data_IF_512705600036
#
_entry.id   IF_512705600036
#
_cell.length_a   1.000
_cell.length_b   1.000
_cell.length_c   1.000
_cell.angle_alpha   90.00
_cell.angle_beta   90.00
_cell.angle_gamma   90.00
#
_symmetry.space_group_name_H-M   'P 1'
#
loop_
_entity.id
_entity.type
_entity.pdbx_description
1 polymer ?
#
# COMPACT_ATOMS: atom_id res chain seq x y z
N UNK A 1 20.14 6.66 26.51
CA UNK A 1 20.00 6.04 25.44
C UNK A 1 20.55 7.01 24.24
N UNK A 2 21.34 7.06 23.38
CA UNK A 2 21.66 7.94 22.42
C UNK A 2 21.24 7.23 21.06
N UNK A 3 20.68 8.08 20.64
CA UNK A 3 20.39 8.04 19.17
C UNK A 3 21.09 8.89 18.05
N UNK A 4 21.87 9.18 18.23
CA UNK A 4 22.79 10.67 17.33
C UNK A 4 23.20 10.18 15.86
N UNK A 5 23.59 8.97 16.25
CA UNK A 5 24.01 8.01 15.18
C UNK A 5 23.63 7.37 14.11
N UNK A 6 21.92 7.15 14.05
CA UNK A 6 21.35 5.95 13.55
C UNK A 6 19.85 6.79 13.66
N UNK A 7 19.23 6.90 11.61
CA UNK A 7 18.39 7.54 11.20
C UNK A 7 18.08 5.85 10.81
N UNK A 8 15.76 5.58 11.29
CA UNK A 8 15.18 4.87 11.34
C UNK A 8 14.13 5.14 10.56
N UNK A 9 13.91 4.57 8.86
CA UNK A 9 12.36 4.87 8.55
C UNK A 9 11.91 3.62 8.08
N UNK A 10 10.68 3.40 8.78
CA UNK A 10 10.17 2.37 7.73
C UNK A 10 8.97 2.87 6.66
N UNK A 11 8.91 1.78 5.74
CA UNK A 11 8.20 2.02 4.88
C UNK A 11 8.21 0.70 3.94
N UNK A 12 7.11 0.75 3.30
CA UNK A 12 6.19 -0.39 2.42
C UNK A 12 5.95 0.43 1.10
N UNK A 13 6.02 -0.53 0.05
CA UNK A 13 5.78 -0.08 -1.66
C UNK A 13 4.58 0.71 -1.79
N UNK A 14 3.42 0.02 -1.18
CA UNK A 14 1.57 0.83 -1.05
C UNK A 14 2.11 1.85 -0.29
N UNK A 15 2.72 2.45 0.56
CA UNK A 15 2.57 3.21 0.81
C UNK A 15 3.73 4.80 0.13
N UNK A 16 4.49 4.64 -0.40
CA UNK A 16 5.18 5.29 -1.70
C UNK A 16 4.43 5.86 -2.56
N UNK A 17 4.09 7.08 -3.17
CA UNK A 17 3.46 8.07 -3.72
C UNK A 17 3.31 7.74 -5.40
N UNK A 18 2.78 7.15 -5.99
CA UNK A 18 2.25 6.49 -7.14
C UNK A 18 2.01 8.19 -8.09
N UNK A 19 2.27 8.04 -8.96
CA UNK A 19 2.38 8.89 -9.77
C UNK A 19 0.96 9.03 -10.57
N UNK A 20 0.27 10.35 -10.82
CA UNK A 20 -1.31 10.21 -11.24
C UNK A 20 -1.74 9.48 -12.06
N UNK A 21 -0.37 9.38 -13.34
CA UNK A 21 -0.66 8.85 -14.77
C UNK A 21 -1.04 7.21 -13.92
N UNK A 22 -0.08 7.01 -13.05
CA UNK A 22 -0.19 5.12 -13.23
C UNK A 22 -1.19 4.82 -12.08
N UNK A 23 -1.45 5.87 -10.80
CA UNK A 23 -2.68 5.32 -10.24
C UNK A 23 -4.14 5.71 -10.79
N UNK A 24 -3.94 6.91 -11.76
CA UNK A 24 -5.16 6.13 -12.48
C UNK A 24 -5.38 5.70 -13.50
N UNK A 25 -4.56 4.45 -13.39
CA UNK A 25 -5.18 3.49 -14.30
C UNK A 25 -5.89 2.55 -13.73
N UNK A 26 -6.21 2.71 -11.93
CA UNK A 26 -6.98 1.63 -11.11
C UNK A 26 -8.05 2.71 -10.83
N UNK A 27 -9.03 1.72 -9.88
CA UNK A 27 -10.78 2.43 -9.73
C UNK A 27 -10.13 3.23 -8.53
N UNK A 28 -11.12 3.74 -8.30
CA UNK A 28 -11.01 4.61 -6.81
C UNK A 28 -11.69 3.60 -6.19
N UNK A 29 -12.39 2.57 -6.12
CA UNK A 29 -12.63 1.61 -5.89
C UNK A 29 -11.27 0.61 -5.38
N UNK A 30 -10.80 0.02 -6.28
CA UNK A 30 -9.41 -0.60 -5.81
C UNK A 30 -8.63 -0.28 -4.52
N UNK A 31 -9.07 1.60 -5.37
CA UNK A 31 -7.31 1.96 -4.43
C UNK A 31 -8.10 2.46 -2.82
N UNK A 32 -9.18 1.88 -2.82
CA UNK A 32 -9.69 2.19 -1.42
C UNK A 32 -10.41 0.55 -0.69
N UNK A 33 -10.62 -0.26 -1.60
CA UNK A 33 -11.15 -1.81 -0.98
C UNK A 33 -10.36 -2.85 -1.44
N UNK A 34 -9.49 -2.70 -2.50
CA UNK A 34 -8.53 -3.61 -2.39
C UNK A 34 -7.26 -4.03 -2.43
N UNK A 35 -7.62 -4.63 -0.95
CA UNK A 35 -6.84 -4.86 0.19
C UNK A 35 -5.68 -5.90 -0.09
N UNK A 36 -5.70 -6.87 -0.87
CA UNK A 36 -5.36 -7.84 -0.88
C UNK A 36 -5.59 -9.07 -2.32
N UNK A 37 -4.77 -9.41 -3.18
CA UNK A 37 -4.87 -9.92 -4.46
C UNK A 37 -5.91 -9.32 -5.59
N UNK A 38 -6.12 -7.90 -5.13
CA UNK A 38 -7.03 -7.46 -6.45
C UNK A 38 -6.24 -7.14 -7.54
N UNK A 39 -6.55 -6.03 -8.26
CA UNK A 39 -6.33 -5.45 -9.35
C UNK A 39 -4.77 -4.87 -9.70
N UNK A 40 -4.35 -4.18 -8.77
CA UNK A 40 -2.97 -3.53 -8.35
C UNK A 40 -2.24 -5.29 -8.16
N UNK A 41 -2.39 -5.46 -7.40
CA UNK A 41 -0.79 -6.43 -6.77
C UNK A 41 -1.28 -8.08 -7.87
N UNK A 42 -2.32 -8.05 -7.92
CA UNK A 42 -1.95 -9.40 -9.43
C UNK A 42 -1.46 -9.30 -10.91
N UNK A 43 -1.62 -7.49 -11.23
CA UNK A 43 -1.12 -7.06 -12.41
C UNK A 43 0.02 -7.08 -12.00
N UNK A 44 1.12 -6.71 -11.05
CA UNK A 44 2.25 -7.05 -10.25
C UNK A 44 2.78 -8.30 -10.35
N UNK A 45 1.88 -8.90 -10.15
CA UNK A 45 2.19 -10.46 -10.23
C UNK A 45 2.29 -11.50 -11.86
N UNK A 46 1.46 -10.26 -12.38
CA UNK A 46 1.10 -10.84 -14.19
C UNK A 46 2.92 -10.39 -14.65
N UNK A 47 3.46 -9.45 -14.34
CA UNK A 47 4.63 -8.63 -14.69
C UNK A 47 5.75 -9.43 -14.16
N UNK A 48 5.72 -9.42 -13.01
CA UNK A 48 6.95 -10.30 -11.93
C UNK A 48 6.88 -11.43 -12.24
N UNK A 49 5.96 -12.55 -12.44
CA UNK A 49 6.05 -13.66 -12.13
C UNK A 49 4.45 -14.66 -12.74
N UNK A 50 4.31 -14.30 -14.13
CA UNK A 50 3.13 -14.52 -14.84
C UNK A 50 2.91 -15.90 -14.34
N UNK A 51 3.75 -16.83 -14.50
CA UNK A 51 3.46 -18.16 -14.30
C UNK A 51 3.02 -18.96 -12.78
N UNK A 52 2.93 -17.63 -12.43
CA UNK A 52 2.44 -17.88 -10.79
C UNK A 52 0.84 -17.35 -10.48
N UNK A 53 0.59 -16.77 -11.52
CA UNK A 53 -0.94 -16.23 -11.66
C UNK A 53 -1.68 -17.51 -12.37
N UNK A 54 -2.81 -17.37 -11.69
CA UNK A 54 -3.86 -18.67 -12.18
C UNK A 54 -5.23 -17.85 -12.48
N UNK A 55 -5.16 -17.15 -13.73
CA UNK A 55 -6.11 -16.18 -14.22
C UNK A 55 -7.26 -16.34 -14.53
N UNK A 56 -7.57 -18.16 -14.60
CA UNK A 56 -8.89 -18.86 -14.84
C UNK A 56 -9.73 -18.52 -13.36
N UNK A 57 -9.03 -18.09 -12.48
CA UNK A 57 -9.47 -18.29 -10.57
C UNK A 57 -9.90 -16.54 -10.23
N UNK A 58 -9.14 -15.44 -11.41
CA UNK A 58 -9.61 -14.49 -10.77
C UNK A 58 -11.27 -13.62 -11.14
N UNK A 59 -11.27 -12.89 -10.35
CA UNK A 59 -13.03 -12.50 -10.02
C UNK A 59 -12.74 -11.19 -9.53
N UNK A 60 -13.92 -10.52 -9.77
CA UNK A 60 -13.86 -9.54 -8.60
C UNK A 60 -14.61 -9.72 -7.24
N UNK A 61 -13.50 -9.44 -6.26
CA UNK A 61 -14.02 -9.80 -5.09
C UNK A 61 -14.18 -8.94 -3.72
N UNK A 62 -15.33 -8.22 -3.85
CA UNK A 62 -15.92 -6.99 -3.17
C UNK A 62 -15.82 -7.78 -1.58
N UNK A 63 -15.23 -6.24 -1.42
CA UNK A 63 -14.97 -6.47 0.20
C UNK A 63 -15.96 -6.48 0.88
N UNK A 64 -16.17 -6.93 2.14
CA UNK A 64 -16.65 -6.82 2.95
C UNK A 64 -17.15 -5.31 3.89
N UNK A 65 -15.65 -4.24 3.50
CA UNK A 65 -15.61 -3.04 3.76
C UNK A 65 -15.91 -2.25 3.39
N UNK A 66 -17.25 -2.39 2.11
CA UNK A 66 -17.43 -1.89 1.42
C UNK A 66 -19.15 -1.63 2.33
N UNK A 67 -19.35 -2.97 2.51
CA UNK A 67 -20.88 -2.78 3.70
C UNK A 67 -20.07 -1.89 4.96
N UNK A 68 -19.30 -1.94 5.59
CA UNK A 68 -18.93 -1.29 6.47
C UNK A 68 -18.90 0.43 6.51
N UNK A 69 -18.28 0.70 4.85
CA UNK A 69 -18.12 2.34 4.10
C UNK A 69 -19.95 2.65 4.58
N UNK A 70 -20.68 1.67 3.90
CA UNK A 70 -21.87 2.39 3.50
C UNK A 70 -22.90 2.80 4.89
N UNK A 71 -22.44 1.46 5.81
CA UNK A 71 -23.45 1.71 6.87
C UNK A 71 -23.27 2.09 7.64
N UNK A 72 -21.56 2.52 8.24
CA UNK A 72 -20.88 3.30 9.66
C UNK A 72 -19.89 4.22 9.42
N UNK A 73 -20.20 5.42 9.77
CA UNK A 73 -19.05 6.73 9.41
C UNK A 73 -17.78 6.30 10.02
N UNK A 74 -17.92 6.29 10.80
CA UNK A 74 -16.37 6.05 11.80
C UNK A 74 -15.62 4.58 11.60
N UNK A 75 -16.46 3.36 11.70
CA UNK A 75 -15.89 1.88 11.50
C UNK A 75 -15.53 1.96 10.02
N UNK A 76 -16.43 2.68 8.89
CA UNK A 76 -16.19 2.43 7.40
C UNK A 76 -15.30 3.62 6.63
N UNK A 77 -14.81 4.40 7.51
CA UNK A 77 -13.84 5.04 7.36
C UNK A 77 -12.24 5.17 6.29
N UNK A 78 -11.98 3.77 7.28
CA UNK A 78 -10.86 2.82 7.09
C UNK A 78 -9.31 3.55 7.77
N UNK A 79 -9.84 4.30 9.04
CA UNK A 79 -8.97 5.62 9.27
C UNK A 79 -8.96 5.79 10.63
N UNK A 80 -10.18 5.65 11.22
CA UNK A 80 -10.37 6.23 12.59
C UNK A 80 -10.11 5.01 13.78
N UNK A 81 -10.91 3.84 12.89
CA UNK A 81 -10.52 2.63 13.72
C UNK A 81 -9.95 1.41 12.66
N UNK A 82 -9.27 0.57 13.16
CA UNK A 82 -8.97 -0.64 12.17
C UNK A 82 -9.21 -1.63 12.99
N UNK A 83 -9.96 -2.87 12.04
CA UNK A 83 -10.14 -3.95 12.38
C UNK A 83 -8.95 -4.76 12.32
N UNK A 84 -8.77 -5.62 13.68
CA UNK A 84 -7.88 -7.21 13.59
C UNK A 84 -8.69 -7.52 12.84
N UNK A 85 -7.97 -8.08 11.29
CA UNK A 85 -8.34 -8.82 10.63
C UNK A 85 -7.52 -10.29 9.83
N UNK A 86 -8.37 -11.35 9.59
CA UNK A 86 -7.91 -12.40 8.60
C UNK A 86 -8.58 -11.81 7.14
N UNK A 87 -8.04 -12.37 6.21
CA UNK A 87 -8.25 -12.19 4.84
C UNK A 87 -9.82 -12.89 4.53
N UNK A 88 -10.37 -13.54 5.04
CA UNK A 88 -11.66 -14.40 4.93
C UNK A 88 -13.26 -13.45 5.84
N UNK A 89 -12.38 -12.52 6.52
CA UNK A 89 -13.71 -11.80 7.41
C UNK A 89 -13.82 -10.51 6.42
N UNK A 90 -12.73 -9.96 5.35
CA UNK A 90 -13.14 -9.24 4.32
C UNK A 90 -13.76 -10.35 3.04
N UNK A 91 -13.38 -11.63 2.16
CA UNK A 91 -13.87 -12.04 1.59
C UNK A 91 -13.46 -13.69 1.60
N UNK A 92 -14.47 -14.33 1.50
CA UNK A 92 -14.21 -15.83 1.77
C UNK A 92 -13.08 -16.77 0.84
N UNK A 93 -13.23 -15.94 -0.51
CA UNK A 93 -12.23 -16.50 -1.35
C UNK A 93 -10.38 -15.76 -0.60
N UNK A 94 -10.31 -15.06 0.08
CA UNK A 94 -9.17 -15.12 0.28
C UNK A 94 -8.02 -13.88 -0.42
N UNK A 95 -8.99 -13.31 -0.77
CA UNK A 95 -9.00 -12.01 -1.66
C UNK A 95 -9.60 -10.96 -2.05
N UNK A 96 -9.40 -9.74 -2.29
CA UNK A 96 -10.10 -8.91 -2.26
C UNK A 96 -9.89 -7.65 -3.15
N UNK A 97 -10.90 -6.85 -3.97
CA UNK A 97 -10.43 -6.46 -5.26
C UNK A 97 -10.72 -6.68 -6.75
N UNK A 98 -10.97 -6.55 -7.70
CA UNK A 98 -10.86 -6.65 -8.98
C UNK A 98 -9.95 -7.37 -9.70
N UNK A 99 -9.23 -8.42 -9.53
CA UNK A 99 -8.12 -9.37 -10.05
C UNK A 99 -8.12 -9.69 -11.38
N UNK A 100 -9.65 -10.03 -11.78
CA UNK A 100 -10.50 -9.98 -13.00
C UNK A 100 -9.65 -9.22 -14.52
N UNK A 101 -9.60 -7.36 -13.90
CA UNK A 101 -9.05 -6.87 -14.45
C UNK A 101 -7.55 -6.31 -14.54
N UNK A 102 -6.80 -7.16 -14.21
CA UNK A 102 -5.32 -6.83 -14.02
C UNK A 102 -5.17 -7.46 -15.31
N UNK A 103 -3.86 -6.79 -15.26
CA UNK A 103 -2.67 -7.10 -16.38
C UNK A 103 -1.40 -6.09 -16.03
N UNK A 104 -0.14 -7.01 -17.07
CA UNK A 104 0.97 -7.45 -16.18
C UNK A 104 1.42 -5.75 -17.13
N UNK A 105 0.94 -4.84 -18.23
CA UNK A 105 1.28 -3.59 -18.55
C UNK A 105 0.85 -2.71 -16.96
N UNK A 106 -0.25 -3.03 -16.56
CA UNK A 106 -0.30 -2.47 -15.39
C UNK A 106 0.22 -2.49 -14.42
N UNK A 107 1.29 -3.65 -14.31
CA UNK A 107 1.89 -4.39 -13.20
C UNK A 107 3.18 -3.57 -13.50
N UNK A 108 3.81 -3.61 -14.66
CA UNK A 108 4.95 -2.90 -15.00
C UNK A 108 5.10 -1.21 -14.71
N UNK A 109 3.87 -0.72 -14.79
CA UNK A 109 3.97 0.19 -14.67
C UNK A 109 3.77 0.77 -12.90
N UNK A 110 3.25 0.04 -12.20
CA UNK A 110 3.32 0.23 -10.80
C UNK A 110 4.79 -0.40 -9.98
N UNK A 111 5.07 -1.44 -10.51
CA UNK A 111 6.46 -1.99 -10.37
C UNK A 111 7.34 -0.73 -10.53
N UNK A 112 7.62 0.04 -12.26
CA UNK A 112 8.33 0.92 -12.37
C UNK A 112 8.37 2.42 -11.86
N UNK A 113 6.79 2.99 -11.12
CA UNK A 113 6.69 4.05 -10.79
C UNK A 113 7.28 3.34 -9.40
N UNK A 114 7.31 2.59 -8.67
CA UNK A 114 7.75 1.97 -7.15
C UNK A 114 8.92 2.17 -7.24
N UNK A 115 9.52 1.78 -7.96
CA UNK A 115 11.16 1.42 -7.59
C UNK A 115 11.65 3.13 -8.21
N UNK A 116 10.93 3.89 -8.75
CA UNK A 116 11.68 5.40 -9.15
C UNK A 116 11.05 6.10 -7.76
N UNK A 117 9.76 5.92 -6.65
CA UNK A 117 9.52 6.16 -5.84
C UNK A 117 10.66 5.53 -4.52
N UNK A 118 11.05 4.78 -4.89
CA UNK A 118 12.11 3.93 -3.64
C UNK A 118 13.33 4.28 -3.89
N UNK A 119 13.48 5.33 -5.15
CA UNK A 119 14.87 5.88 -5.42
C UNK A 119 14.76 7.20 -4.88
N UNK A 120 13.99 8.02 -5.10
CA UNK A 120 13.72 9.27 -4.57
C UNK A 120 13.74 9.38 -2.91
N UNK A 121 13.38 8.27 -2.17
CA UNK A 121 13.40 8.37 -0.99
C UNK A 121 14.11 8.17 -0.17
N UNK A 122 15.19 6.58 -1.14
CA UNK A 122 16.80 6.92 -0.51
C UNK A 122 17.62 8.03 -0.58
N UNK A 123 17.39 9.03 -1.94
CA UNK A 123 18.40 10.16 -1.75
C UNK A 123 17.61 11.37 -0.58
N UNK A 124 16.36 11.46 -0.50
CA UNK A 124 16.02 11.58 0.54
C UNK A 124 16.38 11.83 1.85
N UNK A 125 16.93 10.69 2.00
CA UNK A 125 17.27 9.77 3.57
C UNK A 125 18.60 10.11 3.54
N UNK A 126 19.44 10.06 2.07
CA UNK A 126 20.89 10.45 2.36
C UNK A 126 21.48 11.66 2.83
N UNK A 127 20.29 12.47 2.10
CA UNK A 127 20.53 14.27 2.13
C UNK A 127 19.91 14.70 3.73
N UNK A 128 18.76 13.65 4.71
CA UNK A 128 18.79 14.16 5.84
C UNK A 128 20.18 13.94 6.94
N UNK A 129 20.31 15.06 7.45
CA UNK A 129 21.07 15.58 8.57
C UNK A 129 21.11 14.81 9.72
N UNK A 130 21.93 13.75 9.93
CA UNK A 130 22.15 13.44 11.81
C UNK A 130 21.65 14.09 12.68
N UNK A 131 21.67 15.17 12.67
CA UNK A 131 21.49 16.48 13.61
C UNK A 131 19.65 16.57 13.65
N UNK A 132 19.12 15.74 12.78
CA UNK A 132 17.43 15.89 13.13
C UNK A 132 17.14 14.59 13.98
N UNK A 133 18.26 13.92 14.47
CA UNK A 133 17.89 13.41 15.95
C UNK A 133 18.63 14.28 16.94
N UNK A 134 17.60 14.20 18.24
CA UNK A 134 17.86 15.10 19.39
C UNK A 134 18.20 13.94 20.08
N UNK A 135 18.83 14.12 21.28
CA UNK A 135 19.16 13.05 22.25
C UNK A 135 18.44 13.48 23.88
N UNK A 136 17.61 13.54 24.36
CA UNK A 136 17.00 14.01 25.65
C UNK A 136 15.66 15.22 24.59
N UNK A 137 14.25 15.38 25.26
CA UNK A 137 14.11 16.33 25.73
C UNK A 137 15.11 17.30 25.96
N UNK A 138 15.12 18.44 25.28
CA UNK A 138 16.04 19.25 25.18
C UNK A 138 15.87 20.29 26.74
N UNK A 139 16.57 20.23 27.65
CA UNK A 139 16.18 20.99 28.65
C UNK A 139 15.53 22.27 29.01
N UNK A 140 13.81 22.06 29.60
CA UNK A 140 13.53 22.84 29.94
C UNK A 140 14.58 23.06 31.43
N UNK A 141 15.85 23.94 31.19
CA UNK A 141 16.58 24.46 32.06
C UNK A 141 15.86 25.71 32.47
N UNK A 142 15.23 25.98 33.59
CA UNK A 142 14.56 27.11 34.05
C UNK A 142 14.95 28.60 33.48
#
# INVERSE_FOLDING_TARGET
>A
RTRSHLLVYSASWFSLPLPDAVAGQFSAEEHRFGIHAGEIETSMMLHLAPSAVHMEHARDFRSTSQDRAERYAILGNGKSAKLGWQMQDYHVAGAVGNAAAATADKGRAVVDAAAQQLVRLLQELHDLPLATLVDGAGGLVE
#
